data_IF_474000143905
#
_entry.id   IF_474000143905
#
_cell.length_a   1.000
_cell.length_b   1.000
_cell.length_c   1.000
_cell.angle_alpha   90.00
_cell.angle_beta   90.00
_cell.angle_gamma   90.00
#
_symmetry.space_group_name_H-M   'P 1'
#
loop_
_entity.id
_entity.type
_entity.pdbx_description
1 polymer ?
#
# COMPACT_ATOMS: atom_id res chain seq x y z
N UNK A 1 -29.52 -26.56 7.23
CA UNK A 1 -29.11 -26.20 6.31
C UNK A 1 -30.57 -26.71 4.91
N UNK A 2 -30.67 -25.54 3.83
CA UNK A 2 -32.13 -26.11 2.92
C UNK A 2 -30.95 -27.29 1.98
N UNK A 3 -31.76 -28.32 1.81
CA UNK A 3 -31.10 -29.36 0.75
C UNK A 3 -31.54 -28.71 -0.58
N UNK A 4 -30.58 -28.05 -1.24
CA UNK A 4 -31.15 -27.63 -2.44
C UNK A 4 -30.20 -29.06 -3.46
N UNK A 5 -31.32 -29.57 -4.56
CA UNK A 5 -31.12 -30.49 -4.97
C UNK A 5 -29.80 -29.93 -6.49
N UNK A 6 -29.18 -30.70 -6.96
CA UNK A 6 -28.04 -30.06 -7.67
C UNK A 6 -28.94 -30.52 -9.01
N UNK A 7 -29.96 -30.91 -9.85
CA UNK A 7 -30.69 -30.47 -10.67
C UNK A 7 -31.36 -29.34 -10.73
N UNK A 8 -31.79 -28.81 -9.41
CA UNK A 8 -32.64 -27.17 -9.35
C UNK A 8 -31.17 -26.26 -9.30
N UNK A 9 -30.11 -26.37 -9.11
CA UNK A 9 -28.74 -25.48 -9.43
C UNK A 9 -28.62 -25.36 -10.84
N UNK A 10 -28.34 -26.91 -11.64
CA UNK A 10 -28.18 -27.14 -12.96
C UNK A 10 -29.50 -25.70 -14.04
N UNK A 11 -30.31 -26.28 -13.66
CA UNK A 11 -31.62 -25.86 -14.34
C UNK A 11 -31.12 -24.61 -14.31
N UNK A 12 -31.39 -23.56 -13.16
CA UNK A 12 -31.41 -21.93 -12.97
C UNK A 12 -30.05 -21.30 -13.40
N UNK A 13 -28.74 -22.67 -13.48
CA UNK A 13 -27.44 -21.97 -13.60
C UNK A 13 -27.67 -21.65 -15.18
N UNK A 14 -28.47 -22.43 -16.05
CA UNK A 14 -28.32 -22.65 -17.76
C UNK A 14 -29.05 -21.71 -18.25
N UNK A 15 -30.29 -21.37 -17.19
CA UNK A 15 -31.02 -20.40 -17.51
C UNK A 15 -30.73 -18.78 -17.97
N UNK A 16 -30.65 -18.75 -19.17
CA UNK A 16 -30.11 -17.48 -19.69
C UNK A 16 -30.63 -15.83 -19.21
N UNK A 17 -31.87 -16.33 -19.12
CA UNK A 17 -33.08 -14.81 -18.54
C UNK A 17 -32.57 -14.72 -17.54
N UNK A 18 -32.52 -15.10 -16.59
CA UNK A 18 -31.93 -14.74 -15.36
C UNK A 18 -30.40 -14.27 -15.21
N UNK A 19 -30.43 -13.22 -13.90
CA UNK A 19 -29.08 -13.09 -13.79
C UNK A 19 -28.71 -13.72 -12.37
N UNK A 20 -27.67 -14.27 -12.24
CA UNK A 20 -26.57 -14.91 -11.44
C UNK A 20 -27.66 -14.60 -10.07
N UNK A 21 -27.80 -13.56 -9.55
CA UNK A 21 -28.43 -13.27 -8.42
C UNK A 21 -29.82 -13.63 -7.86
N UNK A 22 -30.72 -13.71 -9.23
CA UNK A 22 -32.10 -14.22 -9.06
C UNK A 22 -32.12 -15.10 -9.55
N UNK A 23 -31.25 -15.89 -10.10
CA UNK A 23 -31.22 -17.54 -10.54
C UNK A 23 -30.38 -18.32 -8.88
N UNK A 24 -29.85 -17.49 -8.33
CA UNK A 24 -29.40 -17.90 -6.51
C UNK A 24 -30.69 -17.69 -6.15
N UNK A 25 -31.25 -16.38 -5.83
CA UNK A 25 -32.65 -16.42 -5.14
C UNK A 25 -33.88 -17.35 -5.42
N UNK A 26 -33.98 -17.82 -6.63
CA UNK A 26 -34.88 -18.85 -6.96
C UNK A 26 -34.47 -20.10 -6.57
N UNK A 27 -33.60 -20.33 -6.11
CA UNK A 27 -32.68 -21.80 -5.61
C UNK A 27 -32.82 -21.35 -3.83
N UNK A 28 -32.76 -20.50 -3.72
CA UNK A 28 -32.72 -20.63 -2.03
C UNK A 28 -31.11 -20.04 -1.60
N UNK A 29 -30.28 -19.57 -2.37
CA UNK A 29 -29.03 -19.32 -2.14
C UNK A 29 -28.21 -18.36 -2.27
N UNK A 30 -27.45 -17.74 -1.41
CA UNK A 30 -27.01 -16.43 -1.56
C UNK A 30 -25.96 -16.97 -2.54
N UNK A 31 -25.44 -15.60 -4.06
CA UNK A 31 -25.37 -15.44 -5.35
C UNK A 31 -23.72 -16.13 -4.99
N UNK A 32 -23.34 -15.95 -3.99
CA UNK A 32 -21.91 -16.51 -3.92
C UNK A 32 -21.68 -18.15 -3.85
N UNK A 33 -22.60 -19.05 -2.69
CA UNK A 33 -22.79 -19.93 -2.24
C UNK A 33 -23.28 -21.01 -3.76
N UNK A 34 -24.03 -20.02 -4.49
CA UNK A 34 -24.55 -20.66 -6.05
C UNK A 34 -23.71 -20.66 -7.00
N UNK A 35 -23.02 -19.41 -6.99
CA UNK A 35 -21.70 -19.97 -7.85
C UNK A 35 -20.63 -21.11 -7.44
N UNK A 36 -20.53 -20.96 -6.13
CA UNK A 36 -19.45 -22.58 -6.01
C UNK A 36 -20.23 -23.66 -6.51
N UNK A 37 -21.32 -24.00 -6.15
CA UNK A 37 -21.67 -25.46 -6.55
C UNK A 37 -22.09 -25.59 -7.84
N UNK A 38 -21.84 -24.45 -8.68
CA UNK A 38 -22.09 -24.54 -10.44
C UNK A 38 -21.20 -24.51 -10.69
N UNK A 39 -19.81 -24.21 -9.92
CA UNK A 39 -18.29 -24.74 -10.31
C UNK A 39 -18.04 -26.05 -9.81
N UNK A 40 -18.40 -26.11 -8.83
CA UNK A 40 -18.15 -27.66 -8.28
C UNK A 40 -18.93 -29.32 -9.48
N UNK A 41 -20.10 -28.34 -9.89
CA UNK A 41 -20.77 -29.12 -10.75
C UNK A 41 -20.04 -28.91 -11.99
N UNK A 42 -18.82 -28.80 -12.80
CA UNK A 42 -18.02 -28.50 -13.82
C UNK A 42 -18.94 -27.52 -14.60
N UNK A 43 -20.17 -26.83 -14.27
CA UNK A 43 -21.23 -26.20 -15.37
C UNK A 43 -20.24 -24.96 -15.85
N UNK A 44 -20.60 -24.45 -17.50
CA UNK A 44 -19.76 -23.30 -17.98
C UNK A 44 -20.21 -22.28 -17.35
N UNK A 45 -18.98 -21.03 -17.80
CA UNK A 45 -19.34 -20.11 -17.24
C UNK A 45 -20.16 -19.07 -17.91
N UNK A 46 -21.45 -18.38 -16.29
CA UNK A 46 -22.10 -17.82 -17.47
C UNK A 46 -22.00 -16.14 -17.97
N UNK A 47 -22.31 -15.98 -18.83
CA UNK A 47 -21.73 -14.63 -19.92
C UNK A 47 -21.60 -13.38 -18.99
N UNK A 48 -20.52 -12.78 -18.73
CA UNK A 48 -20.23 -12.05 -17.84
C UNK A 48 -21.33 -10.19 -17.98
N UNK A 49 -21.69 -9.96 -17.24
CA UNK A 49 -22.16 -8.51 -17.66
C UNK A 49 -20.98 -7.81 -18.49
N UNK A 50 -21.54 -6.43 -19.23
CA UNK A 50 -21.09 -5.81 -19.85
C UNK A 50 -19.66 -5.26 -19.06
N UNK A 51 -18.90 -5.26 -19.30
CA UNK A 51 -17.59 -4.23 -18.62
C UNK A 51 -18.15 -3.12 -18.63
N UNK A 52 -17.52 -2.12 -17.88
CA UNK A 52 -17.81 -0.70 -17.78
C UNK A 52 -17.02 -0.39 -18.80
N UNK A 53 -16.96 0.34 -19.87
CA UNK A 53 -15.67 0.56 -20.62
C UNK A 53 -15.90 2.25 -21.13
N UNK A 54 -14.83 2.65 -21.00
CA UNK A 54 -14.37 4.35 -21.31
C UNK A 54 -14.61 4.21 -23.05
N UNK A 55 -15.33 4.63 -23.95
CA UNK A 55 -14.88 4.99 -25.21
C UNK A 55 -13.55 4.62 -25.62
N UNK A 56 -13.64 4.65 -26.74
CA UNK A 56 -12.15 4.70 -27.40
C UNK A 56 -11.82 6.24 -27.74
N UNK A 57 -12.99 6.79 -28.25
CA UNK A 57 -12.89 7.97 -28.44
C UNK A 57 -12.39 9.33 -27.24
N UNK A 58 -12.65 8.72 -25.87
CA UNK A 58 -12.34 9.45 -24.90
C UNK A 58 -10.99 8.61 -23.97
N UNK A 59 -10.35 8.00 -25.01
CA UNK A 59 -9.20 7.52 -24.45
C UNK A 59 -8.11 8.73 -24.14
N UNK A 60 -8.11 9.37 -25.16
CA UNK A 60 -7.18 10.65 -24.84
C UNK A 60 -7.48 11.61 -23.79
N UNK A 61 -8.76 11.71 -23.58
CA UNK A 61 -9.08 12.52 -22.37
C UNK A 61 -8.58 12.25 -21.15
N UNK A 62 -9.00 10.68 -20.87
CA UNK A 62 -9.08 10.09 -19.65
C UNK A 62 -7.04 10.19 -19.53
N UNK A 63 -5.97 9.64 -20.57
CA UNK A 63 -4.57 9.63 -20.12
C UNK A 63 -4.10 11.32 -19.91
N UNK A 64 -4.81 11.90 -20.39
CA UNK A 64 -4.23 13.59 -19.87
C UNK A 64 -4.97 13.84 -18.26
N UNK A 65 -5.87 13.59 -18.35
CA UNK A 65 -6.35 13.53 -16.90
C UNK A 65 -5.65 12.83 -15.80
N UNK A 66 -5.28 11.21 -16.32
CA UNK A 66 -4.62 10.53 -15.79
C UNK A 66 -3.33 11.64 -15.47
N UNK A 67 -2.17 11.81 -16.27
CA UNK A 67 -0.98 12.15 -16.30
C UNK A 67 -1.29 13.39 -15.31
N UNK A 68 -2.28 14.24 -15.48
CA UNK A 68 -2.53 15.96 -14.78
C UNK A 68 -2.64 15.79 -13.42
N UNK A 69 -2.74 14.25 -12.76
CA UNK A 69 -3.05 13.98 -11.41
C UNK A 69 -4.80 14.74 -11.03
N UNK A 70 -5.23 14.40 -11.71
CA UNK A 70 -6.90 14.72 -11.94
C UNK A 70 -7.45 13.91 -10.67
N UNK A 71 -8.32 13.97 -9.33
CA UNK A 71 -8.62 12.39 -8.26
C UNK A 71 -9.39 11.65 -8.64
N UNK A 72 -9.08 10.34 -8.71
CA UNK A 72 -9.80 9.32 -9.27
C UNK A 72 -11.33 9.50 -9.32
N UNK A 73 -11.99 9.90 -7.77
CA UNK A 73 -13.12 10.44 -7.70
C UNK A 73 -13.97 11.14 -8.50
N UNK A 74 -13.10 12.05 -8.83
CA UNK A 74 -13.53 13.11 -9.77
C UNK A 74 -13.96 13.34 -11.86
N UNK A 75 -12.48 11.83 -11.51
CA UNK A 75 -12.48 11.14 -13.25
C UNK A 75 -13.59 10.23 -13.22
N UNK A 76 -13.70 9.68 -12.19
CA UNK A 76 -14.62 8.99 -11.74
C UNK A 76 -16.04 9.56 -12.29
N UNK A 77 -16.70 10.48 -11.87
CA UNK A 77 -17.79 11.73 -12.45
C UNK A 77 -17.87 12.19 -13.34
N UNK A 78 -16.98 12.25 -13.62
CA UNK A 78 -16.77 13.06 -15.31
C UNK A 78 -16.80 12.24 -16.60
N UNK A 79 -16.23 10.75 -16.53
CA UNK A 79 -16.73 9.41 -17.21
C UNK A 79 -17.63 8.60 -16.79
N UNK A 80 -18.88 9.12 -15.73
CA UNK A 80 -19.73 8.58 -15.33
C UNK A 80 -19.61 6.82 -15.52
N UNK A 81 -18.75 6.19 -14.30
CA UNK A 81 -17.63 5.12 -14.19
C UNK A 81 -17.41 5.07 -12.31
N UNK A 82 -17.63 3.90 -12.03
CA UNK A 82 -17.39 3.88 -10.39
C UNK A 82 -15.62 3.97 -10.31
N UNK A 83 -15.27 4.11 -9.43
CA UNK A 83 -13.89 4.65 -9.43
C UNK A 83 -12.66 3.73 -9.76
N UNK A 84 -13.23 2.44 -9.40
CA UNK A 84 -12.39 0.85 -9.62
C UNK A 84 -12.61 0.53 -11.25
N UNK A 85 -13.40 1.25 -11.42
CA UNK A 85 -13.22 1.12 -13.72
C UNK A 85 -12.43 2.41 -13.62
N UNK A 86 -12.05 3.61 -13.02
CA UNK A 86 -10.74 4.32 -13.61
C UNK A 86 -9.59 3.41 -13.41
N UNK A 87 -9.49 2.71 -12.04
CA UNK A 87 -7.93 1.97 -11.81
C UNK A 87 -8.19 0.96 -12.85
N UNK A 88 -9.47 -0.12 -13.02
CA UNK A 88 -8.90 -1.01 -14.40
C UNK A 88 -8.59 -0.19 -15.27
N UNK A 89 -9.21 0.85 -15.66
CA UNK A 89 -8.97 1.31 -17.25
C UNK A 89 -7.04 2.29 -17.38
N UNK A 90 -7.00 2.72 -16.05
CA UNK A 90 -5.35 2.67 -15.91
C UNK A 90 -4.73 1.61 -16.10
N UNK A 91 -4.97 0.12 -15.94
CA UNK A 91 -4.17 -1.04 -16.08
C UNK A 91 -4.32 -1.08 -17.33
N UNK A 92 -5.14 -1.04 -18.09
CA UNK A 92 -5.60 -1.69 -19.50
C UNK A 92 -4.60 -0.41 -20.04
N UNK A 93 -4.95 0.40 -19.81
CA UNK A 93 -3.83 1.22 -21.20
C UNK A 93 -2.10 1.12 -20.62
N UNK A 94 -1.74 0.53 -19.91
CA UNK A 94 -0.75 0.54 -19.38
C UNK A 94 0.17 2.20 -18.16
N UNK A 95 -1.38 2.30 -18.16
CA UNK A 95 -0.74 4.15 -17.68
C UNK A 95 0.01 3.48 -16.09
N UNK A 96 0.94 4.44 -15.29
CA UNK A 96 1.78 3.96 -14.72
C UNK A 96 0.98 3.98 -13.48
N UNK A 97 0.87 3.64 -12.37
CA UNK A 97 -0.01 3.64 -11.28
C UNK A 97 0.98 5.03 -10.54
N UNK A 98 -0.54 6.47 -10.21
CA UNK A 98 -0.40 7.14 -9.40
C UNK A 98 0.51 6.75 -7.83
N UNK A 99 1.21 6.75 -7.71
CA UNK A 99 2.15 6.59 -6.53
C UNK A 99 1.61 7.54 -5.57
N UNK A 100 0.41 7.67 -4.74
CA UNK A 100 -0.01 8.40 -3.83
C UNK A 100 1.41 9.10 -3.27
N UNK A 101 1.91 10.39 -3.68
CA UNK A 101 2.25 11.42 -3.31
C UNK A 101 2.68 10.99 -1.41
N UNK A 102 1.92 10.52 -0.94
CA UNK A 102 1.76 9.82 0.75
C UNK A 102 3.05 8.89 0.90
N UNK A 103 4.42 8.37 -0.05
CA UNK A 103 5.03 8.10 0.31
C UNK A 103 6.66 8.44 0.70
N UNK A 104 6.23 9.86 0.29
CA UNK A 104 7.55 10.99 0.75
C UNK A 104 7.38 11.43 1.73
N UNK A 105 7.60 10.99 3.18
CA UNK A 105 8.00 11.21 4.50
C UNK A 105 9.28 10.67 4.57
N UNK A 106 9.47 12.01 5.21
CA UNK A 106 11.61 11.52 5.63
C UNK A 106 12.00 11.53 4.76
N UNK A 107 11.66 12.81 3.29
CA UNK A 107 12.16 13.43 2.34
C UNK A 107 13.18 14.18 3.12
N UNK A 108 14.93 14.00 2.79
CA UNK A 108 15.88 15.12 3.74
C UNK A 108 16.24 14.27 4.93
N UNK A 109 15.34 13.30 5.37
CA UNK A 109 15.55 12.95 6.71
C UNK A 109 15.21 10.85 6.60
N UNK A 110 15.89 10.71 5.30
CA UNK A 110 15.89 9.35 5.27
C UNK A 110 16.98 8.48 6.28
N UNK A 111 18.00 8.84 6.24
CA UNK A 111 19.10 8.32 7.45
C UNK A 111 18.49 8.17 8.56
N UNK A 112 17.66 9.35 8.84
CA UNK A 112 16.98 9.59 10.41
C UNK A 112 16.32 7.94 10.76
N UNK A 113 15.47 8.27 9.48
CA UNK A 113 14.33 7.12 9.25
C UNK A 113 14.82 5.69 9.48
N UNK A 114 15.51 5.37 8.37
CA UNK A 114 16.44 4.58 8.62
C UNK A 114 17.16 3.66 9.75
N UNK A 115 17.90 4.67 10.77
CA UNK A 115 18.25 4.59 11.73
C UNK A 115 17.58 4.46 12.67
N UNK A 116 16.35 5.23 12.99
CA UNK A 116 15.17 4.81 13.96
C UNK A 116 15.18 3.42 13.53
N UNK A 117 14.63 2.94 12.12
CA UNK A 117 14.19 2.06 11.87
C UNK A 117 15.04 0.59 12.15
N UNK A 118 16.30 0.42 11.69
CA UNK A 118 17.17 -0.24 12.36
C UNK A 118 17.52 -0.33 13.89
N UNK A 119 17.36 0.54 14.46
CA UNK A 119 17.11 0.44 16.38
C UNK A 119 16.45 0.11 16.82
N UNK A 120 15.56 -0.22 16.06
CA UNK A 120 14.03 -0.88 16.57
C UNK A 120 12.83 -0.08 16.88
N UNK A 121 13.02 1.36 16.96
CA UNK A 121 12.19 2.05 17.13
C UNK A 121 10.18 1.54 17.05
N UNK A 122 9.49 2.18 17.86
CA UNK A 122 7.99 1.37 17.43
C UNK A 122 7.78 1.91 16.04
N UNK A 123 7.20 1.53 15.36
CA UNK A 123 6.59 2.10 13.79
C UNK A 123 5.17 3.19 14.21
N UNK A 124 4.41 3.09 15.48
CA UNK A 124 3.41 3.74 15.47
C UNK A 124 4.27 5.05 16.46
N UNK A 125 5.45 5.23 17.08
CA UNK A 125 5.92 5.98 17.23
C UNK A 125 7.18 6.61 16.45
N UNK A 126 7.44 6.19 15.51
CA UNK A 126 8.24 6.72 14.06
C UNK A 126 6.59 7.58 13.87
N UNK A 127 5.79 6.97 13.42
CA UNK A 127 4.11 7.27 12.68
C UNK A 127 4.14 9.16 13.43
N UNK A 128 3.96 9.01 14.76
CA UNK A 128 3.89 10.20 15.19
C UNK A 128 4.71 11.22 15.45
N UNK A 129 6.12 11.19 15.20
CA UNK A 129 7.37 11.82 14.77
C UNK A 129 7.17 12.22 13.53
N UNK A 130 6.94 11.70 12.19
CA UNK A 130 6.49 12.25 10.69
C UNK A 130 4.97 12.27 10.88
N UNK A 131 4.38 12.25 11.46
CA UNK A 131 2.88 12.64 11.13
C UNK A 131 2.19 11.49 9.98
N UNK A 132 2.74 10.29 10.13
CA UNK A 132 2.11 9.50 9.50
C UNK A 132 1.52 8.24 10.44
N UNK A 133 1.17 7.12 9.78
CA UNK A 133 0.04 5.88 10.35
C UNK A 133 1.49 4.94 10.29
N UNK A 134 1.37 4.02 11.16
CA UNK A 134 2.45 3.28 11.85
C UNK A 134 2.56 2.30 10.49
N UNK A 135 0.97 1.98 9.67
CA UNK A 135 1.15 1.13 8.42
C UNK A 135 1.99 2.27 7.02
N UNK A 136 2.41 2.97 6.83
CA UNK A 136 2.95 3.66 6.62
C UNK A 136 4.22 3.84 6.22
N UNK A 137 4.39 4.15 7.59
CA UNK A 137 6.10 3.46 7.99
C UNK A 137 6.36 2.34 7.55
N UNK A 138 5.98 1.78 8.38
CA UNK A 138 6.19 -0.13 7.58
C UNK A 138 6.66 -0.13 5.90
N UNK A 139 5.47 0.67 5.35
CA UNK A 139 5.67 0.58 3.76
C UNK A 139 6.50 1.21 3.30
N UNK A 140 6.76 2.15 4.24
CA UNK A 140 8.33 2.91 3.58
C UNK A 140 9.43 2.32 3.74
N UNK A 141 9.60 1.91 4.82
CA UNK A 141 11.20 1.09 5.06
C UNK A 141 11.03 -0.41 3.70
N UNK A 142 10.13 -1.08 3.71
CA UNK A 142 9.77 -1.65 2.49
C UNK A 142 10.41 -1.75 1.56
N UNK A 143 9.71 -0.18 0.70
CA UNK A 143 10.21 0.76 -0.37
C UNK A 143 12.06 0.96 0.03
N UNK A 144 12.16 1.52 0.64
CA UNK A 144 13.48 1.60 1.02
C UNK A 144 14.77 0.38 1.12
N UNK A 145 14.02 -0.67 0.85
CA UNK A 145 14.67 -1.90 1.18
C UNK A 145 15.33 -2.73 2.63
N UNK A 146 14.47 -2.25 3.25
CA UNK A 146 15.08 -2.17 4.92
C UNK A 146 14.58 -3.46 5.31
N UNK A 147 15.57 -4.25 6.00
CA UNK A 147 14.77 -5.35 6.33
C UNK A 147 13.78 -5.37 7.25
N UNK A 148 13.24 -6.45 6.88
CA UNK A 148 11.57 -6.91 8.11
C UNK A 148 11.79 -7.10 9.33
N UNK A 149 11.33 -6.59 10.50
CA UNK A 149 11.39 -6.91 11.89
C UNK A 149 10.73 -7.83 12.03
N UNK A 150 10.93 -8.65 13.03
CA UNK A 150 10.71 -9.85 13.81
C UNK A 150 9.13 -9.56 13.99
N UNK A 151 8.09 -10.16 14.01
CA UNK A 151 6.27 -10.20 14.71
C UNK A 151 6.64 -10.62 15.87
N UNK A 152 5.76 -9.95 16.36
CA UNK A 152 5.02 -9.90 18.28
C UNK A 152 6.51 -9.37 19.04
N UNK A 153 7.51 -8.70 18.58
CA UNK A 153 8.32 -7.85 19.74
C UNK A 153 7.70 -6.46 19.77
N UNK A 154 7.51 -6.14 20.85
CA UNK A 154 7.04 -4.67 21.19
C UNK A 154 8.35 -3.80 20.65
N UNK A 155 7.85 -2.73 19.86
CA UNK A 155 9.53 -1.82 19.16
C UNK A 155 9.79 -0.48 21.03
N UNK A 156 11.24 -0.37 20.28
CA UNK A 156 11.44 0.45 21.61
C UNK A 156 10.85 2.40 21.11
N UNK A 157 10.54 2.90 22.65
CA UNK A 157 9.32 4.08 22.61
C UNK A 157 10.59 5.03 21.77
N UNK A 158 10.23 6.03 21.96
CA UNK A 158 10.20 7.19 20.99
C UNK A 158 11.99 7.84 21.69
N UNK A 159 11.52 7.79 23.15
CA UNK A 159 12.39 8.36 24.30
C UNK A 159 14.17 7.45 24.38
N UNK A 160 14.04 6.57 23.71
CA UNK A 160 15.20 5.25 23.80
C UNK A 160 15.44 6.25 22.55
N UNK A 161 14.35 6.40 21.23
CA UNK A 161 15.40 7.11 19.99
C UNK A 161 16.41 8.51 20.31
N UNK A 162 15.96 9.14 21.51
CA UNK A 162 16.77 10.30 22.20
C UNK A 162 17.77 10.35 22.67
N UNK A 163 17.61 9.25 23.72
CA UNK A 163 19.07 8.49 24.17
C UNK A 163 20.03 8.10 23.37
N UNK A 164 19.64 7.43 22.08
CA UNK A 164 20.64 6.63 21.95
C UNK A 164 21.20 7.92 20.68
N UNK A 165 20.40 8.87 20.09
CA UNK A 165 20.82 10.21 19.77
C UNK A 165 21.76 11.17 20.57
N UNK A 166 21.27 11.43 21.61
CA UNK A 166 22.11 11.96 22.63
C UNK A 166 23.62 11.76 23.02
N UNK A 167 23.51 10.12 22.97
CA UNK A 167 24.85 9.46 23.17
C UNK A 167 25.62 9.55 22.35
N UNK A 168 25.25 9.41 20.77
CA UNK A 168 25.74 9.84 19.62
C UNK A 168 26.67 10.98 19.49
N UNK A 169 26.09 11.99 19.98
CA UNK A 169 26.35 13.49 19.71
C UNK A 169 27.43 13.74 20.99
N UNK A 170 27.12 13.10 21.91
CA UNK A 170 28.00 13.18 23.15
C UNK A 170 29.68 12.84 22.92
N UNK A 171 29.50 11.54 22.39
CA UNK A 171 30.69 10.28 21.28
C UNK A 171 31.38 11.66 20.36
N UNK A 172 30.44 11.85 19.74
CA UNK A 172 31.47 12.57 19.13
C UNK A 172 32.16 14.04 19.16
N UNK A 173 31.84 14.87 19.93
CA UNK A 173 31.51 15.65 21.03
C UNK A 173 33.01 15.52 21.38
N UNK A 174 33.34 14.43 22.23
CA UNK A 174 34.28 13.52 22.77
C UNK A 174 35.33 13.49 21.97
N UNK A 175 35.29 13.47 20.67
CA UNK A 175 36.43 12.71 19.81
C UNK A 175 36.80 13.76 19.60
N UNK A 176 36.10 15.19 18.57
CA UNK A 176 36.61 16.12 18.51
C UNK A 176 37.81 17.21 19.44
N UNK A 177 37.16 16.75 20.94
CA UNK A 177 38.12 17.53 22.21
C UNK A 177 39.31 16.02 21.54
N UNK A 178 39.56 15.46 21.58
CA UNK A 178 40.44 14.38 21.66
C UNK A 178 41.38 14.72 20.58
N UNK A 179 40.56 14.85 19.25
CA UNK A 179 41.52 15.15 18.31
C UNK A 179 42.03 16.36 18.17
N UNK A 180 41.42 17.31 18.78
CA UNK A 180 42.24 19.15 18.99
C UNK A 180 43.72 18.91 20.30
N UNK A 181 42.92 18.20 20.98
CA UNK A 181 44.06 17.96 22.14
C UNK A 181 45.56 17.24 21.33
N UNK A 182 45.20 16.35 20.84
CA UNK A 182 46.15 15.79 19.45
C UNK A 182 46.95 16.18 18.82
N UNK A 183 46.24 17.29 18.49
CA UNK A 183 46.79 18.40 17.36
C UNK A 183 47.44 19.53 18.30
N UNK A 184 47.31 20.14 19.22
CA UNK A 184 48.34 20.80 20.12
C UNK A 184 49.25 20.18 20.50
N UNK A 185 49.02 18.93 21.20
CA UNK A 185 50.36 18.40 21.32
C UNK A 185 51.14 18.04 20.31
N UNK A 186 50.81 17.92 19.29
CA UNK A 186 51.80 17.90 17.86
C UNK A 186 52.12 19.36 17.72
N UNK A 187 51.73 20.17 17.76
CA UNK A 187 52.05 21.60 17.20
C UNK A 187 53.05 22.29 18.46
N UNK A 188 52.79 21.69 19.63
CA UNK A 188 53.75 21.97 20.96
C UNK A 188 54.94 21.47 20.99
N UNK A 189 55.39 19.81 20.11
CA UNK A 189 56.49 19.26 19.77
C UNK A 189 57.27 19.41 19.02
N UNK A 190 56.64 20.00 17.57
CA UNK A 190 57.09 20.75 16.44
C UNK A 190 58.20 22.01 17.05
N UNK A 191 57.30 22.79 17.88
CA UNK A 191 58.03 24.12 18.41
C UNK A 191 59.15 23.98 19.14
N UNK A 192 59.19 23.11 20.11
CA UNK A 192 60.34 22.61 20.74
C UNK A 192 61.61 21.88 20.06
#
# INVERSE_FOLDING_TARGET
MKRVSMARIRAAWLDDTLTTAQAAEQVGLTRANFWRRAKALGLPSRKRGKPWRIASDREAEFTDMWRRGVPVAEMARHFGIASSGIIYRRKALGLPGRSHDLRHFAVGREEEFAAMWLAGIDSAAIGKLFGQSARTVVERAHLMGLPRRPRGRPGLPIEAWQEIRLAALLADAAKREQQAARERAACEKVAA
#
